data_IF_611018911874
#
_entry.id   IF_611018911874
#
_cell.length_a   1.000
_cell.length_b   1.000
_cell.length_c   1.000
_cell.angle_alpha   90.00
_cell.angle_beta   90.00
_cell.angle_gamma   90.00
#
_symmetry.space_group_name_H-M   'P 1'
#
loop_
_entity.id
_entity.type
_entity.pdbx_description
1 polymer ?
#
# COMPACT_ATOMS: atom_id res chain seq x y z
N UNK A 1 13.86 10.77 -26.63
CA UNK A 1 12.34 10.31 -26.62
C UNK A 1 12.37 9.50 -25.34
N UNK A 2 11.79 10.11 -24.01
CA UNK A 2 11.33 9.37 -22.62
C UNK A 2 11.52 8.16 -23.28
N UNK A 3 11.47 7.16 -22.56
CA UNK A 3 10.93 5.90 -22.36
C UNK A 3 9.33 5.72 -21.31
N UNK A 4 8.41 6.15 -21.55
CA UNK A 4 7.23 5.54 -20.70
C UNK A 4 6.92 4.20 -20.37
N UNK A 5 7.82 3.57 -18.95
CA UNK A 5 7.84 2.04 -18.58
C UNK A 5 6.23 1.75 -18.65
N UNK A 6 5.83 1.03 -18.92
CA UNK A 6 4.66 0.01 -19.10
C UNK A 6 4.45 0.08 -17.28
N UNK A 7 3.02 -0.43 -16.66
CA UNK A 7 2.64 -0.98 -15.40
C UNK A 7 3.48 -1.97 -14.89
N UNK A 8 3.63 -3.20 -16.00
CA UNK A 8 4.23 -3.76 -15.62
C UNK A 8 5.66 -3.99 -15.28
N UNK A 9 6.72 -2.73 -16.06
CA UNK A 9 7.68 -2.50 -15.77
C UNK A 9 7.44 -2.00 -14.81
N UNK A 10 7.16 -0.97 -14.12
CA UNK A 10 7.26 -0.58 -12.99
C UNK A 10 7.04 -1.27 -11.90
N UNK A 11 5.99 -2.11 -11.96
CA UNK A 11 5.76 -2.96 -11.18
C UNK A 11 6.88 -3.65 -10.85
N UNK A 12 7.49 -4.37 -11.84
CA UNK A 12 8.70 -5.27 -11.78
C UNK A 12 10.10 -4.77 -11.07
N UNK A 13 9.95 -3.54 -11.13
CA UNK A 13 11.06 -2.57 -10.94
C UNK A 13 10.96 -2.76 -9.35
N UNK A 14 9.79 -2.22 -8.99
CA UNK A 14 9.40 -1.83 -7.64
C UNK A 14 9.51 -3.01 -6.37
N UNK A 15 8.84 -3.90 -7.32
CA UNK A 15 9.23 -5.55 -6.11
C UNK A 15 10.52 -6.07 -6.58
N UNK A 16 11.21 -5.73 -7.06
CA UNK A 16 12.61 -6.10 -7.26
C UNK A 16 13.73 -5.14 -6.59
N UNK A 17 13.76 -3.77 -6.11
CA UNK A 17 14.12 -2.74 -5.67
C UNK A 17 13.67 -3.24 -3.61
N UNK A 18 12.26 -3.43 -3.33
CA UNK A 18 11.57 -3.77 -2.44
C UNK A 18 12.10 -5.16 -1.89
N UNK A 19 12.14 -5.92 -2.50
CA UNK A 19 12.75 -7.11 -2.18
C UNK A 19 13.83 -7.20 -2.27
N UNK A 20 15.21 -6.39 -2.53
CA UNK A 20 16.07 -6.36 -2.25
C UNK A 20 16.60 -5.85 -0.86
N UNK A 21 16.05 -4.94 -0.84
CA UNK A 21 15.95 -4.01 0.82
C UNK A 21 15.47 -4.67 1.88
N UNK A 22 14.20 -5.10 1.61
CA UNK A 22 13.40 -5.40 3.44
C UNK A 22 13.12 -7.55 3.25
N UNK A 23 13.45 -7.98 2.30
CA UNK A 23 13.10 -9.31 1.76
C UNK A 23 14.18 -10.46 1.67
N UNK A 24 15.52 -10.43 2.05
CA UNK A 24 16.98 -10.94 1.72
C UNK A 24 16.52 -11.80 0.60
N UNK A 25 16.18 -11.22 -0.36
CA UNK A 25 16.27 -12.70 -1.34
C UNK A 25 14.97 -13.21 -1.79
N UNK A 26 13.67 -13.48 -1.18
CA UNK A 26 12.65 -13.98 -1.34
C UNK A 26 11.71 -12.84 -1.72
N UNK A 27 10.94 -12.95 -2.76
CA UNK A 27 10.20 -12.12 -3.38
C UNK A 27 9.07 -11.61 -2.66
N UNK A 28 8.97 -10.58 -2.86
CA UNK A 28 7.64 -9.82 -2.04
C UNK A 28 6.31 -9.58 -3.11
N UNK A 29 5.26 -10.46 -2.43
CA UNK A 29 4.29 -9.91 -3.18
C UNK A 29 3.23 -8.91 -2.82
N UNK A 30 2.21 -8.21 -3.51
CA UNK A 30 1.53 -7.58 -3.15
C UNK A 30 1.17 -7.81 -1.76
N UNK A 31 0.89 -8.52 -0.88
CA UNK A 31 0.20 -8.42 0.55
C UNK A 31 1.40 -8.29 1.34
N UNK A 32 2.63 -8.42 0.92
CA UNK A 32 3.55 -8.27 1.97
C UNK A 32 3.81 -6.68 1.63
N UNK A 33 3.66 -5.58 0.38
CA UNK A 33 4.28 -4.74 0.28
C UNK A 33 2.88 -3.74 0.39
N UNK A 34 1.99 -4.08 1.17
CA UNK A 34 0.65 -3.97 1.27
C UNK A 34 1.12 -3.68 2.84
N UNK A 35 1.48 -4.40 3.33
CA UNK A 35 2.11 -4.57 4.75
C UNK A 35 3.16 -3.75 4.72
N UNK A 36 4.00 -3.52 4.15
CA UNK A 36 4.97 -2.60 4.16
C UNK A 36 4.66 -1.77 4.23
N UNK A 37 3.91 -1.25 3.54
CA UNK A 37 3.34 0.72 3.39
C UNK A 37 2.42 0.99 4.91
N UNK A 38 1.72 -0.66 5.21
CA UNK A 38 0.53 -0.27 6.51
C UNK A 38 1.96 -0.07 8.14
N UNK A 39 2.90 -0.44 8.04
CA UNK A 39 3.89 -0.52 8.84
C UNK A 39 4.72 1.07 8.60
N UNK A 40 4.74 1.50 7.35
CA UNK A 40 5.41 2.54 7.60
C UNK A 40 4.10 3.92 7.92
N UNK A 41 2.94 3.59 7.59
CA UNK A 41 1.94 4.53 7.80
C UNK A 41 1.41 4.62 9.12
N UNK A 42 1.72 3.81 9.74
CA UNK A 42 1.48 3.80 10.95
C UNK A 42 2.54 4.56 12.01
N UNK A 43 3.91 4.89 11.56
CA UNK A 43 4.78 5.66 12.21
C UNK A 43 5.96 5.21 13.88
N UNK A 44 5.15 3.92 13.62
CA UNK A 44 5.65 3.29 15.16
C UNK A 44 6.85 2.34 14.76
N UNK A 45 7.36 2.62 13.57
CA UNK A 45 8.93 2.25 13.37
C UNK A 45 8.39 0.30 13.57
N UNK A 46 9.88 -0.64 13.22
CA UNK A 46 9.43 -1.89 13.28
C UNK A 46 9.45 -2.12 14.47
N UNK A 47 8.06 -3.10 14.59
CA UNK A 47 8.01 -4.39 15.54
C UNK A 47 7.17 -5.10 15.17
N UNK A 48 7.18 -6.27 16.89
CA UNK A 48 6.42 -7.25 16.33
C UNK A 48 5.17 -7.16 16.64
N UNK A 49 4.04 -7.37 15.17
CA UNK A 49 2.75 -6.95 15.14
C UNK A 49 1.81 -8.44 15.78
N UNK A 50 1.24 -8.26 16.32
CA UNK A 50 0.00 -9.46 16.32
C UNK A 50 -0.73 -9.38 15.53
N UNK A 51 -1.59 -10.43 15.32
CA UNK A 51 -2.55 -11.10 14.12
C UNK A 51 -3.07 -10.06 13.94
N UNK A 52 -4.16 -9.08 14.83
CA UNK A 52 -5.24 -8.60 14.71
C UNK A 52 -4.80 -7.14 14.49
N UNK A 53 -3.22 -7.03 14.78
CA UNK A 53 -2.72 -5.51 14.00
C UNK A 53 -2.32 -5.84 13.20
N UNK A 54 -1.86 -6.95 12.41
CA UNK A 54 -1.45 -7.19 10.84
C UNK A 54 -2.77 -7.14 10.33
N UNK A 55 -3.81 -7.16 10.32
CA UNK A 55 -4.85 -6.88 9.84
C UNK A 55 -5.44 -5.09 9.55
N UNK A 56 -5.00 -4.52 10.71
CA UNK A 56 -5.48 -3.42 10.71
C UNK A 56 -4.17 -2.61 10.16
N UNK A 57 -2.92 -2.82 9.79
CA UNK A 57 -2.05 -2.60 9.26
C UNK A 57 -2.76 -2.91 7.13
N UNK A 58 -2.94 -3.89 7.21
CA UNK A 58 -3.87 -4.15 5.81
C UNK A 58 -4.78 -2.78 5.59
N UNK A 59 -5.54 -2.62 6.46
CA UNK A 59 -6.44 -1.92 6.07
C UNK A 59 -5.89 -0.26 6.10
N UNK A 60 -5.10 0.22 6.98
CA UNK A 60 -4.50 1.37 6.79
C UNK A 60 -3.76 1.85 5.40
N UNK A 61 -2.91 0.70 5.05
CA UNK A 61 -2.42 0.73 3.80
C UNK A 61 -3.47 0.34 2.73
N UNK A 62 -4.41 0.02 2.34
CA UNK A 62 -5.69 0.19 1.92
C UNK A 62 -6.33 1.29 1.71
N UNK A 63 -6.64 1.88 2.50
CA UNK A 63 -7.36 3.17 2.68
C UNK A 63 -6.03 4.19 2.31
N UNK A 64 -4.80 4.11 2.61
CA UNK A 64 -4.25 5.12 2.30
C UNK A 64 -3.93 5.18 0.52
N UNK A 65 -3.72 3.94 0.04
CA UNK A 65 -3.50 3.94 -1.57
C UNK A 65 -4.89 3.92 -2.13
N UNK A 66 -6.03 3.96 -1.05
CA UNK A 66 -6.98 4.18 -2.17
C UNK A 66 -7.72 5.97 -1.80
N UNK A 67 -6.97 6.56 -0.95
CA UNK A 67 -6.99 7.87 -0.75
C UNK A 67 -7.06 9.00 -2.14
N UNK A 68 -5.86 9.02 -2.85
CA UNK A 68 -6.19 10.19 -3.80
C UNK A 68 -6.87 9.80 -4.78
N UNK A 69 -7.62 8.22 -4.55
CA UNK A 69 -8.46 7.79 -5.35
C UNK A 69 -10.23 8.44 -5.21
N UNK A 70 -10.43 9.12 -3.73
CA UNK A 70 -11.46 9.15 -3.46
C UNK A 70 -12.49 8.36 -2.53
N UNK A 71 -11.89 7.26 -2.19
CA UNK A 71 -12.60 6.10 -1.88
C UNK A 71 -12.78 6.39 -0.03
N UNK A 72 -11.36 7.00 0.40
CA UNK A 72 -11.29 7.25 1.41
C UNK A 72 -10.34 8.62 2.35
N UNK A 73 -10.53 9.07 2.91
CA UNK A 73 -10.08 10.43 3.65
C UNK A 73 -9.53 10.48 5.15
N UNK A 74 -8.23 10.66 5.50
CA UNK A 74 -7.75 10.53 6.90
C UNK A 74 -8.88 11.57 7.95
N UNK A 75 -9.04 11.29 8.97
CA UNK A 75 -10.10 11.64 9.66
C UNK A 75 -9.28 12.07 11.45
N UNK A 76 -8.37 11.05 11.52
CA UNK A 76 -7.68 11.17 13.11
C UNK A 76 -7.11 10.26 13.27
N UNK A 77 -5.65 10.26 14.14
CA UNK A 77 -5.36 9.04 15.12
C UNK A 77 -6.14 8.99 16.66
N UNK A 78 -5.89 7.70 16.80
CA UNK A 78 -6.58 7.18 18.32
C UNK A 78 -5.38 7.51 19.16
N UNK A 79 -6.07 7.54 20.20
CA UNK A 79 -5.37 7.26 21.74
C UNK A 79 -3.97 6.13 21.75
N UNK A 80 -3.96 4.99 21.06
CA UNK A 80 -3.02 3.93 20.32
C UNK A 80 -2.24 4.54 19.46
N UNK A 81 -2.12 5.76 18.83
CA UNK A 81 -1.74 6.49 17.80
C UNK A 81 -2.12 5.66 16.38
N UNK A 82 -3.37 5.07 15.95
CA UNK A 82 -3.10 4.42 14.75
C UNK A 82 -4.21 5.28 14.01
N UNK A 83 -4.00 5.42 12.75
CA UNK A 83 -4.37 6.40 11.61
C UNK A 83 -6.40 5.79 11.26
N UNK A 84 -7.08 6.37 11.79
CA UNK A 84 -8.61 5.95 11.28
C UNK A 84 -8.85 7.05 9.65
N UNK A 85 -9.63 5.82 8.97
CA UNK A 85 -10.22 6.66 7.53
C UNK A 85 -11.17 6.82 7.69
N UNK A 86 -12.10 7.51 7.00
CA UNK A 86 -13.36 7.95 6.86
C UNK A 86 -13.65 7.58 5.18
N UNK A 87 -14.69 6.44 5.00
CA UNK A 87 -15.08 6.41 3.52
C UNK A 87 -16.06 7.17 3.24
N UNK A 88 -15.84 8.46 1.76
CA UNK A 88 -16.27 8.68 1.37
C UNK A 88 -17.30 8.22 0.25
N UNK A 89 -16.28 7.19 -0.34
CA UNK A 89 -17.54 6.88 -1.60
C UNK A 89 -17.26 4.81 -1.56
N UNK A 90 -18.35 4.59 -1.37
CA UNK A 90 -18.03 2.56 -1.44
C UNK A 90 -17.04 2.71 -2.85
N UNK A 91 -16.14 1.47 -2.48
CA UNK A 91 -15.48 0.74 -4.06
C UNK A 91 -16.18 -0.22 -4.65
N UNK A 92 -16.56 0.17 -5.97
CA UNK A 92 -17.46 -0.55 -7.16
C UNK A 92 -17.19 -2.04 -6.70
N UNK A 93 -18.14 -2.98 -7.02
CA UNK A 93 -17.41 -4.49 -7.29
C UNK A 93 -17.05 -4.66 -8.68
N UNK A 94 -15.81 -4.92 -7.70
CA UNK A 94 -14.23 -4.74 -8.98
C UNK A 94 -14.06 -6.73 -9.06
N UNK A 95 -13.89 -7.06 -10.40
CA UNK A 95 -13.33 -8.42 -10.70
C UNK A 95 -12.01 -8.54 -10.15
N UNK A 96 -11.40 -9.66 -9.66
CA UNK A 96 -10.76 -10.08 -9.08
C UNK A 96 -8.81 -9.39 -10.05
N UNK A 97 -9.58 -9.73 -11.21
CA UNK A 97 -8.48 -8.75 -11.81
C UNK A 97 -8.31 -7.76 -11.98
N UNK A 98 -8.99 -6.83 -12.31
CA UNK A 98 -9.42 -5.55 -12.03
C UNK A 98 -9.19 -4.65 -10.55
N UNK A 99 -9.29 -5.56 -9.46
CA UNK A 99 -8.73 -5.45 -8.22
C UNK A 99 -7.29 -5.46 -8.20
N UNK A 100 -6.94 -6.42 -8.68
CA UNK A 100 -4.90 -6.55 -9.16
C UNK A 100 -4.64 -5.53 -9.60
N UNK A 101 -5.18 -4.94 -10.59
CA UNK A 101 -5.22 -3.71 -11.37
C UNK A 101 -4.46 -2.62 -10.97
N UNK A 102 -5.97 -2.25 -10.11
CA UNK A 102 -5.92 -1.16 -9.09
C UNK A 102 -5.13 -1.09 -8.37
N UNK A 103 -4.86 -2.11 -7.61
CA UNK A 103 -4.28 -2.38 -6.51
C UNK A 103 -2.62 -1.91 -6.83
N UNK A 104 -2.25 -2.58 -7.92
CA UNK A 104 -1.03 -2.31 -8.37
C UNK A 104 -0.39 -1.24 -8.78
N UNK A 105 -1.77 -0.02 -9.28
CA UNK A 105 -1.50 1.47 -10.28
C UNK A 105 -1.23 1.96 -8.48
N UNK A 106 -2.29 2.08 -7.65
CA UNK A 106 -2.18 2.82 -6.11
C UNK A 106 -0.84 2.77 -5.56
N UNK A 107 -0.43 1.51 -5.27
CA UNK A 107 0.95 0.71 -4.88
C UNK A 107 1.91 2.00 -5.70
N UNK A 108 2.27 1.59 -6.79
CA UNK A 108 3.08 2.21 -7.92
C UNK A 108 2.95 3.67 -7.50
N UNK A 109 1.89 4.23 -7.35
CA UNK A 109 1.59 5.60 -7.55
C UNK A 109 2.19 6.26 -6.11
N UNK A 110 1.98 5.37 -4.59
CA UNK A 110 1.90 5.81 -3.85
C UNK A 110 3.38 5.89 -3.46
N UNK A 111 4.35 5.17 -4.04
CA UNK A 111 5.85 4.87 -4.29
C UNK A 111 6.50 6.32 -4.73
N UNK A 112 5.90 6.42 -6.03
CA UNK A 112 6.19 7.76 -6.92
C UNK A 112 5.77 8.80 -5.90
N UNK A 113 5.16 9.90 -5.41
CA UNK A 113 4.43 10.38 -4.53
C UNK A 113 5.30 10.39 -3.55
N UNK A 114 6.50 9.63 -3.24
CA UNK A 114 7.54 9.65 -2.51
C UNK A 114 8.54 9.65 -3.06
N UNK A 115 8.79 9.59 -4.21
CA UNK A 115 10.27 9.63 -4.88
C UNK A 115 11.18 8.98 -5.36
N UNK A 116 10.47 7.15 -4.61
CA UNK A 116 11.29 6.32 -4.08
C UNK A 116 11.53 5.50 -5.56
#
# INVERSE_FOLDING_TARGET
>A
MSKTLTLKEKWDLLVGKLTGQFADGDELNMDGIIYLIGVQELGQGHREFKKDEKVNLMHIAICKLLEPYGYYEFDFYDDDAWPHYKTLTELPNLKPGEQTVLMKEAIINYFDTLNY
#
